data_IF_357052022723
#
_entry.id   IF_357052022723
#
_cell.length_a   1.000
_cell.length_b   1.000
_cell.length_c   1.000
_cell.angle_alpha   90.00
_cell.angle_beta   90.00
_cell.angle_gamma   90.00
#
_symmetry.space_group_name_H-M   'P 1'
#
loop_
_entity.id
_entity.type
_entity.pdbx_description
1 polymer ?
#
# COMPACT_ATOMS: atom_id res chain seq x y z
N UNK A 1 -28.87 15.81 0.51
CA UNK A 1 -28.16 15.46 1.54
C UNK A 1 -27.80 14.36 1.42
N UNK A 2 -26.52 13.57 1.27
CA UNK A 2 -26.02 12.50 1.94
C UNK A 2 -25.45 11.55 0.58
N UNK A 3 -24.62 12.02 0.33
CA UNK A 3 -23.28 10.89 -0.39
C UNK A 3 -21.79 11.01 -0.09
N UNK A 4 -21.70 11.30 1.29
CA UNK A 4 -20.22 11.47 2.05
C UNK A 4 -19.35 10.03 2.51
N UNK A 5 -20.45 9.39 2.62
CA UNK A 5 -20.02 8.01 2.91
C UNK A 5 -19.46 7.16 2.68
N UNK A 6 -19.20 7.08 1.38
CA UNK A 6 -18.51 6.33 0.38
C UNK A 6 -16.63 6.93 0.67
N UNK A 7 -16.71 7.94 0.66
CA UNK A 7 -15.68 8.32 1.19
C UNK A 7 -14.37 8.47 1.93
N UNK A 8 -15.45 8.12 2.94
CA UNK A 8 -14.84 8.20 4.60
C UNK A 8 -14.05 6.60 4.74
N UNK A 9 -14.10 5.93 3.66
CA UNK A 9 -13.07 4.06 4.09
C UNK A 9 -11.90 4.64 3.34
N UNK A 10 -10.77 4.39 4.27
CA UNK A 10 -9.21 4.94 3.81
C UNK A 10 -8.84 3.59 2.98
N UNK A 11 -9.33 2.81 2.51
CA UNK A 11 -9.22 1.65 0.89
C UNK A 11 -9.59 2.24 -0.02
N UNK A 12 -10.78 2.64 0.54
CA UNK A 12 -11.54 3.71 -1.59
C UNK A 12 -10.58 5.09 -1.30
N UNK A 13 -10.16 5.62 -0.44
CA UNK A 13 -9.40 6.59 -0.96
C UNK A 13 -7.80 6.26 -1.24
N UNK A 14 -7.17 4.86 -1.24
CA UNK A 14 -6.10 4.05 -2.14
C UNK A 14 -6.89 3.95 -3.36
N UNK A 15 -7.60 3.50 -3.31
CA UNK A 15 -8.22 3.20 -4.68
C UNK A 15 -8.41 4.73 -5.67
N UNK A 16 -8.85 5.26 -5.00
CA UNK A 16 -9.04 6.69 -6.12
C UNK A 16 -7.57 7.30 -6.46
N UNK A 17 -6.88 7.41 -5.15
CA UNK A 17 -5.25 7.66 -5.55
C UNK A 17 -4.89 6.80 -6.69
N UNK A 18 -4.80 5.38 -6.39
CA UNK A 18 -3.77 4.48 -7.51
C UNK A 18 -4.74 5.17 -8.97
N UNK A 19 -5.88 5.34 -9.32
CA UNK A 19 -6.68 6.09 -10.46
C UNK A 19 -6.31 7.24 -11.06
N UNK A 20 -5.64 8.12 -10.01
CA UNK A 20 -5.26 9.48 -10.11
C UNK A 20 -3.13 9.35 -10.85
N UNK A 21 -2.93 8.05 -9.77
CA UNK A 21 -1.29 7.71 -10.38
C UNK A 21 -1.35 7.42 -11.43
N UNK A 22 -2.32 6.75 -12.22
CA UNK A 22 -2.38 5.41 -13.31
C UNK A 22 -2.32 6.78 -14.32
N UNK A 23 -3.53 8.03 -14.19
CA UNK A 23 -3.54 8.91 -15.17
C UNK A 23 -2.52 10.45 -15.00
N UNK A 24 -1.29 10.12 -14.44
CA UNK A 24 -0.36 10.69 -13.98
C UNK A 24 0.61 9.96 -14.78
N UNK A 25 0.17 8.45 -15.13
CA UNK A 25 1.99 7.77 -15.64
C UNK A 25 2.78 7.97 -14.32
N UNK A 26 2.78 8.03 -13.33
CA UNK A 26 3.50 7.77 -11.80
C UNK A 26 3.71 6.22 -11.80
N UNK A 27 4.57 5.59 -12.38
CA UNK A 27 5.34 4.19 -12.25
C UNK A 27 5.37 4.04 -10.73
N UNK A 28 5.93 4.48 -10.21
CA UNK A 28 6.67 4.49 -8.77
C UNK A 28 5.30 4.24 -7.85
N UNK A 29 4.55 5.15 -7.90
CA UNK A 29 3.30 5.52 -7.14
C UNK A 29 2.22 4.58 -7.56
N UNK A 30 1.70 4.07 -8.51
CA UNK A 30 1.09 3.05 -9.02
C UNK A 30 1.03 2.19 -8.72
N UNK A 31 2.88 1.48 -8.79
CA UNK A 31 3.30 0.20 -8.28
C UNK A 31 2.91 -0.26 -7.02
N UNK A 32 3.18 0.91 -5.92
CA UNK A 32 3.19 0.74 -4.19
C UNK A 32 1.70 0.89 -4.43
N UNK A 33 0.98 1.95 -4.60
CA UNK A 33 -0.62 1.55 -4.30
C UNK A 33 -1.32 0.57 -4.90
N UNK A 34 -0.64 -0.47 -5.43
CA UNK A 34 -1.38 -1.75 -6.20
C UNK A 34 -0.94 -2.75 -5.12
N UNK A 35 0.69 -2.85 -4.86
CA UNK A 35 0.55 -3.66 -3.65
C UNK A 35 0.61 -3.50 -2.54
N UNK A 36 0.03 -2.09 -1.96
CA UNK A 36 -0.38 -1.85 -0.45
C UNK A 36 -1.73 -2.11 -0.66
N UNK A 37 -2.47 -1.93 -1.65
CA UNK A 37 -4.32 -2.23 -2.37
C UNK A 37 -4.25 -4.19 -1.48
N UNK A 38 -3.45 -5.28 -2.70
CA UNK A 38 -2.92 -6.39 -2.67
C UNK A 38 -3.09 -6.54 -1.04
N UNK A 39 -1.98 -6.22 -0.32
CA UNK A 39 -2.03 -6.40 1.26
C UNK A 39 -3.30 -6.47 1.82
N UNK A 40 -3.76 -5.02 1.52
CA UNK A 40 -4.87 -5.08 2.31
C UNK A 40 -6.04 -6.13 1.87
N UNK A 41 -6.25 -6.20 0.34
CA UNK A 41 -7.02 -7.30 0.04
C UNK A 41 -6.53 -8.79 0.54
N UNK A 42 -5.66 -9.05 0.80
CA UNK A 42 -4.95 -10.79 1.41
C UNK A 42 -5.66 -10.44 3.06
N UNK A 43 -5.21 -9.31 3.39
CA UNK A 43 -5.59 -9.40 5.20
C UNK A 43 -7.48 -9.50 5.12
N UNK A 44 -8.01 -9.10 4.03
CA UNK A 44 -9.43 -9.53 4.24
C UNK A 44 -10.10 -10.19 4.20
N UNK A 45 -8.85 -11.36 3.79
CA UNK A 45 -9.40 -13.11 3.31
C UNK A 45 -8.44 -13.65 4.34
N UNK A 46 -7.70 -13.33 5.29
CA UNK A 46 -6.68 -14.42 6.40
C UNK A 46 -7.28 -14.72 7.07
N UNK A 47 -8.53 -14.94 7.39
CA UNK A 47 -8.97 -15.35 8.30
C UNK A 47 -9.97 -16.28 7.94
N UNK A 48 -11.02 -17.24 8.59
CA UNK A 48 -12.08 -17.63 8.41
C UNK A 48 -13.10 -17.48 7.94
N UNK A 49 -13.01 -16.18 7.89
CA UNK A 49 -14.39 -15.36 6.58
C UNK A 49 -13.42 -14.25 6.28
N UNK A 50 -13.86 -13.94 4.95
CA UNK A 50 -13.71 -12.24 4.20
C UNK A 50 -14.24 -11.60 4.99
N UNK A 51 -13.69 -10.26 5.24
CA UNK A 51 -14.07 -9.08 5.83
C UNK A 51 -13.71 -7.87 5.59
N UNK A 52 -14.56 -7.09 5.76
CA UNK A 52 -13.94 -5.78 5.40
C UNK A 52 -13.38 -5.11 6.32
N UNK A 53 -11.96 -4.13 6.03
CA UNK A 53 -11.71 -3.86 6.84
C UNK A 53 -11.80 -2.53 7.89
N UNK A 54 -11.26 -2.32 8.66
CA UNK A 54 -11.72 -0.21 9.25
C UNK A 54 -10.58 0.14 8.58
N UNK A 55 -10.31 1.33 9.01
CA UNK A 55 -9.38 2.53 8.86
C UNK A 55 -8.34 1.96 9.19
N UNK A 56 -8.02 1.60 10.80
CA UNK A 56 -7.46 1.50 11.68
C UNK A 56 -6.71 0.11 11.08
N UNK A 57 -7.85 -0.96 10.47
CA UNK A 57 -7.10 -2.12 10.51
C UNK A 57 -6.45 -1.73 8.88
N UNK A 58 -6.69 -1.33 8.12
CA UNK A 58 -5.75 -0.67 6.94
C UNK A 58 -4.63 -0.45 6.89
N UNK A 59 -5.00 0.88 8.02
CA UNK A 59 -3.66 1.54 8.56
C UNK A 59 -2.26 0.39 9.30
N UNK A 60 -2.94 -0.46 9.40
CA UNK A 60 -2.07 -1.11 10.47
C UNK A 60 -0.83 -1.51 9.44
N UNK A 61 -2.33 -2.36 8.04
CA UNK A 61 -1.85 -3.12 6.92
C UNK A 61 -0.65 -2.47 6.42
N UNK A 62 -1.02 -1.06 6.03
CA UNK A 62 -0.01 -0.15 5.38
C UNK A 62 1.28 0.02 6.27
N UNK A 63 1.20 0.19 7.13
CA UNK A 63 2.29 0.45 8.38
C UNK A 63 3.64 -0.83 8.29
N UNK A 64 2.82 -2.10 8.43
CA UNK A 64 3.62 -3.23 8.29
C UNK A 64 4.51 -3.04 6.70
N UNK A 65 3.47 -3.19 5.62
CA UNK A 65 4.20 -2.89 4.18
C UNK A 65 5.43 -1.76 4.52
N UNK A 66 5.01 -0.80 4.95
CA UNK A 66 6.07 0.10 4.87
C UNK A 66 7.28 -0.40 5.67
N UNK A 67 6.95 -0.63 6.84
CA UNK A 67 8.01 -1.27 7.74
C UNK A 67 9.08 -2.42 6.69
N UNK A 68 8.20 -3.34 6.37
CA UNK A 68 8.87 -4.47 5.45
C UNK A 68 9.58 -3.40 4.51
N UNK A 69 9.26 -2.65 3.33
CA UNK A 69 9.83 -1.91 2.29
C UNK A 69 11.02 -1.22 3.34
N UNK A 70 11.37 -0.49 4.30
CA UNK A 70 12.54 -0.33 4.87
C UNK A 70 13.26 -1.61 5.27
N UNK A 71 12.80 -2.43 5.68
CA UNK A 71 13.72 -3.58 5.93
C UNK A 71 14.47 -4.11 4.72
N UNK A 72 13.43 -4.34 3.85
CA UNK A 72 14.50 -5.01 2.67
C UNK A 72 15.61 -3.66 2.22
N UNK A 73 15.20 -2.59 2.24
CA UNK A 73 16.19 -1.20 1.79
C UNK A 73 17.47 -1.79 2.33
N UNK A 74 17.37 -1.60 3.64
CA UNK A 74 18.33 -2.09 4.72
C UNK A 74 19.24 -3.27 4.49
N UNK A 75 18.82 -4.26 4.05
CA UNK A 75 18.84 -6.00 3.45
C UNK A 75 19.77 -5.41 2.40
N UNK A 76 18.90 -4.43 1.27
CA UNK A 76 19.79 -4.63 -0.04
C UNK A 76 21.07 -3.48 0.13
N UNK A 77 20.99 -2.73 0.78
CA UNK A 77 21.97 -1.86 1.64
C UNK A 77 23.12 -2.96 1.81
N UNK A 78 22.98 -3.86 2.66
CA UNK A 78 24.43 -4.45 3.12
C UNK A 78 24.73 -5.03 2.88
N UNK A 79 23.75 -6.01 1.58
CA UNK A 79 24.46 -6.76 0.27
C UNK A 79 25.04 -6.00 -0.90
N UNK A 80 25.23 -4.80 -0.69
CA UNK A 80 25.70 -4.16 -1.80
C UNK A 80 24.96 -3.66 -3.35
N UNK A 81 23.75 -3.85 -3.17
CA UNK A 81 22.64 -3.87 -3.74
C UNK A 81 21.97 -2.22 -3.91
N UNK A 82 22.70 -1.23 -3.77
CA UNK A 82 22.54 0.15 -4.24
C UNK A 82 21.07 0.16 -4.69
N UNK A 83 20.62 -0.58 -6.74
CA UNK A 83 20.49 0.07 -7.66
C UNK A 83 18.79 -0.84 -6.34
N UNK A 84 19.04 -1.80 -5.98
CA UNK A 84 17.34 -2.45 -5.45
C UNK A 84 17.30 -1.57 -4.32
N UNK A 85 17.96 -1.18 -3.05
CA UNK A 85 17.86 -0.19 -2.45
C UNK A 85 17.16 1.10 -2.61
N UNK A 86 17.22 1.45 -3.79
CA UNK A 86 17.06 2.66 -4.09
C UNK A 86 15.29 2.30 -4.86
N UNK A 87 15.49 1.46 -5.16
CA UNK A 87 13.90 1.13 -5.55
C UNK A 87 13.12 0.73 -4.61
N UNK A 88 13.37 0.16 -3.09
CA UNK A 88 12.60 -0.15 -1.95
C UNK A 88 12.40 1.10 -1.75
N UNK A 89 13.52 2.21 -1.46
CA UNK A 89 13.46 3.46 -1.03
C UNK A 89 12.46 4.52 -1.43
N UNK A 90 12.26 4.34 -2.52
CA UNK A 90 11.61 5.06 -3.86
C UNK A 90 10.03 4.83 -3.74
N UNK A 91 9.95 3.64 -2.84
CA UNK A 91 8.14 2.89 -3.02
C UNK A 91 7.70 3.48 -1.00
N UNK A 92 8.92 4.44 -0.78
CA UNK A 92 8.49 4.56 0.86
C UNK A 92 7.99 6.24 0.92
#
# INVERSE_FOLDING_TARGET
>A
MTEVTKMSNLKDQLKADLTIAMKSRNEVETSTLRMTLAAIMNAEVAGDQAIELTNDQVLAVVSAEAKKRAESADIYKEAGRHDAEAAERAEL
#
